data_IF_645335775109
#
_entry.id   IF_645335775109
#
_cell.length_a   1.000
_cell.length_b   1.000
_cell.length_c   1.000
_cell.angle_alpha   90.00
_cell.angle_beta   90.00
_cell.angle_gamma   90.00
#
_symmetry.space_group_name_H-M   'P 1'
#
loop_
_entity.id
_entity.type
_entity.pdbx_description
1 polymer ?
#
# COMPACT_ATOMS: atom_id res chain seq x y z
N UNK A 1 -2.49 7.46 10.42
CA UNK A 1 -3.79 9.13 10.77
C UNK A 1 -4.95 8.37 11.01
N UNK A 2 -5.98 8.82 11.03
CA UNK A 2 -7.44 8.46 11.33
C UNK A 2 -7.72 8.13 9.44
N UNK A 3 -7.60 9.19 8.95
CA UNK A 3 -7.75 9.25 7.73
C UNK A 3 -7.50 7.95 7.21
N UNK A 4 -6.04 7.67 6.70
CA UNK A 4 -5.55 6.44 6.51
C UNK A 4 -5.88 5.17 7.33
N UNK A 5 -6.44 5.20 8.01
CA UNK A 5 -7.46 3.97 8.78
C UNK A 5 -8.35 3.41 8.33
N UNK A 6 -9.41 4.80 7.73
CA UNK A 6 -10.71 4.18 7.18
C UNK A 6 -10.53 4.19 5.71
N UNK A 7 -9.03 5.35 5.19
CA UNK A 7 -8.92 4.59 3.86
C UNK A 7 -8.71 3.33 3.60
N UNK A 8 -7.84 2.63 4.38
CA UNK A 8 -7.59 1.64 4.62
C UNK A 8 -8.21 0.11 4.47
N UNK A 9 -9.48 0.31 5.52
CA UNK A 9 -10.43 -0.05 5.91
C UNK A 9 -11.42 -0.67 4.68
N UNK A 10 -11.11 0.72 3.73
CA UNK A 10 -12.39 0.86 2.61
C UNK A 10 -11.45 -0.13 1.47
N UNK A 11 -10.22 0.16 1.36
CA UNK A 11 -9.48 -0.82 0.41
C UNK A 11 -9.37 -2.06 0.82
N UNK A 12 -9.38 -2.68 2.08
CA UNK A 12 -9.94 -4.39 2.70
C UNK A 12 -11.41 -4.62 1.42
N UNK A 13 -12.26 -3.74 1.85
CA UNK A 13 -14.05 -4.08 1.27
C UNK A 13 -14.07 -3.95 0.38
N UNK A 14 -13.47 -3.29 -0.60
CA UNK A 14 -13.20 -2.97 -2.51
C UNK A 14 -11.97 -3.57 -2.84
N UNK A 15 -11.31 -3.94 -2.58
CA UNK A 15 -9.67 -4.63 -2.97
C UNK A 15 -9.64 -4.26 -4.43
N UNK A 16 -9.20 -3.06 -5.34
CA UNK A 16 -8.39 -3.20 -6.56
C UNK A 16 -10.50 -2.96 -6.95
N UNK A 17 -10.84 -2.40 -6.69
CA UNK A 17 -12.25 -1.85 -7.19
C UNK A 17 -12.38 -0.18 -7.78
N UNK A 18 -12.00 -0.30 -9.34
CA UNK A 18 -11.52 0.87 -9.46
C UNK A 18 -12.51 2.51 -9.07
N UNK A 19 -13.77 2.10 -8.60
CA UNK A 19 -14.42 3.39 -8.42
C UNK A 19 -14.59 3.45 -6.96
N UNK A 20 -14.02 2.35 -6.39
CA UNK A 20 -14.52 2.64 -4.44
C UNK A 20 -13.55 2.25 -3.54
N UNK A 21 -12.02 2.09 -4.31
CA UNK A 21 -10.97 1.86 -3.29
C UNK A 21 -10.06 3.14 -3.34
N UNK A 22 -9.89 3.79 -2.31
CA UNK A 22 -9.10 4.73 -2.04
C UNK A 22 -7.84 4.31 -2.00
N UNK A 23 -7.07 3.55 -2.06
CA UNK A 23 -5.75 2.98 -2.05
C UNK A 23 -5.40 2.72 -3.36
N UNK A 24 -6.06 2.57 -4.50
CA UNK A 24 -5.64 2.31 -6.04
C UNK A 24 -4.50 2.95 -6.60
N UNK A 25 -3.53 3.28 -6.67
CA UNK A 25 -2.32 4.43 -6.77
C UNK A 25 -2.14 4.57 -8.52
N UNK A 26 -2.22 3.27 -8.84
CA UNK A 26 -2.06 2.82 -10.45
C UNK A 26 -3.37 2.13 -11.03
N UNK A 27 -4.54 3.43 -10.98
CA UNK A 27 -5.37 2.48 -12.22
C UNK A 27 -4.86 2.45 -13.64
N UNK A 28 -5.89 1.47 -14.05
CA UNK A 28 -5.26 1.72 -15.64
C UNK A 28 -5.86 2.56 -16.76
N UNK A 29 -5.13 2.48 -17.77
CA UNK A 29 -3.64 1.95 -18.51
C UNK A 29 -2.56 2.61 -18.22
N UNK A 30 -1.43 1.85 -17.35
CA UNK A 30 -0.01 2.33 -17.34
C UNK A 30 0.62 1.87 -18.09
N UNK A 31 1.82 3.30 -18.42
CA UNK A 31 2.84 2.59 -19.23
C UNK A 31 4.03 2.17 -17.73
N UNK A 32 5.06 1.40 -18.61
CA UNK A 32 6.36 1.79 -18.29
C UNK A 32 7.03 2.70 -17.69
N UNK A 33 6.89 3.57 -18.26
CA UNK A 33 7.95 4.96 -17.76
C UNK A 33 6.82 5.84 -17.23
N UNK A 34 5.69 5.37 -17.31
CA UNK A 34 5.18 6.12 -15.87
C UNK A 34 5.41 5.62 -14.68
N UNK A 35 5.54 4.18 -14.52
CA UNK A 35 5.58 3.08 -13.42
C UNK A 35 7.17 3.55 -12.64
N UNK A 36 8.04 4.02 -13.81
CA UNK A 36 9.89 4.11 -13.30
C UNK A 36 10.17 5.09 -12.44
N UNK A 37 9.32 6.70 -12.77
CA UNK A 37 9.33 7.53 -11.79
C UNK A 37 9.17 7.35 -10.23
N UNK A 38 7.75 6.37 -10.18
CA UNK A 38 7.64 5.84 -8.72
C UNK A 38 8.42 4.87 -7.73
N UNK A 39 9.47 4.91 -8.87
CA UNK A 39 10.50 3.66 -7.87
C UNK A 39 11.35 5.16 -7.13
N UNK A 40 11.37 5.94 -7.90
CA UNK A 40 12.34 7.33 -7.69
C UNK A 40 11.55 8.70 -7.01
N UNK A 41 10.54 9.22 -7.39
CA UNK A 41 9.53 9.87 -7.66
C UNK A 41 9.17 9.63 -5.61
N UNK A 42 10.25 10.24 -5.18
CA UNK A 42 10.06 11.40 -3.89
C UNK A 42 9.08 11.12 -3.07
N UNK A 43 9.25 10.31 -1.59
CA UNK A 43 8.93 10.42 -0.49
C UNK A 43 8.10 11.64 0.20
N UNK A 44 8.04 12.17 -1.02
CA UNK A 44 7.24 13.12 -1.15
C UNK A 44 5.27 13.17 -0.61
N UNK A 45 5.61 12.30 0.86
CA UNK A 45 4.30 13.24 1.61
C UNK A 45 3.51 14.24 1.35
N UNK A 46 2.46 14.20 0.81
CA UNK A 46 1.35 15.06 0.37
C UNK A 46 0.71 15.68 1.55
N UNK A 47 1.31 16.90 1.85
CA UNK A 47 1.54 16.96 3.29
C UNK A 47 0.00 17.96 3.42
N UNK A 48 -0.98 18.47 2.22
CA UNK A 48 -1.94 19.39 1.70
C UNK A 48 -3.66 18.73 2.47
N UNK A 49 -3.39 17.27 2.44
CA UNK A 49 -4.52 16.21 3.14
C UNK A 49 -4.94 16.26 5.07
N UNK A 50 -3.22 16.51 5.26
CA UNK A 50 -3.05 16.57 6.67
C UNK A 50 -3.36 17.93 7.13
N UNK A 51 -2.96 19.34 6.53
CA UNK A 51 -3.22 20.45 6.80
C UNK A 51 -4.41 20.86 7.05
N UNK A 52 -4.96 20.63 5.77
CA UNK A 52 -6.84 21.08 5.93
C UNK A 52 -7.29 20.28 6.99
N UNK A 53 -6.71 18.87 7.31
CA UNK A 53 -7.82 18.34 8.23
C UNK A 53 -7.39 18.96 9.56
N UNK A 54 -6.16 19.16 10.10
CA UNK A 54 -5.58 19.99 10.72
C UNK A 54 -6.29 21.51 11.41
N UNK A 55 -6.88 21.81 10.46
CA UNK A 55 -7.25 23.11 10.27
C UNK A 55 -8.81 23.13 10.33
N UNK A 56 -9.51 21.76 10.40
CA UNK A 56 -10.79 21.32 10.28
C UNK A 56 -11.70 21.23 9.12
N UNK A 57 -10.80 21.58 7.72
CA UNK A 57 -11.58 21.56 6.70
C UNK A 57 -11.56 19.79 6.50
N UNK A 58 -12.67 19.83 5.55
CA UNK A 58 -13.06 18.53 5.51
C UNK A 58 -14.07 18.24 3.86
N UNK A 59 -13.39 18.18 3.24
CA UNK A 59 -13.47 17.99 2.08
C UNK A 59 -14.48 17.00 1.71
N UNK A 60 -15.35 16.58 0.74
CA UNK A 60 -16.62 15.27 0.20
C UNK A 60 -15.87 14.08 -0.17
N UNK A 61 -14.07 13.56 -0.38
CA UNK A 61 -13.97 12.73 -0.63
C UNK A 61 -13.77 11.93 0.89
N UNK A 62 -13.00 13.08 1.65
CA UNK A 62 -12.78 12.71 3.14
C UNK A 62 -14.20 12.18 4.02
N UNK A 63 -14.97 12.91 3.59
CA UNK A 63 -17.00 12.47 4.22
C UNK A 63 -17.12 11.27 3.77
N UNK A 64 -16.79 10.79 2.37
CA UNK A 64 -17.48 9.64 2.24
C UNK A 64 -16.13 8.51 3.10
N UNK A 65 -15.05 8.81 3.05
CA UNK A 65 -13.87 7.73 3.73
C UNK A 65 -14.49 8.04 5.22
N UNK A 66 -14.18 8.78 5.92
CA UNK A 66 -14.26 8.85 7.23
C UNK A 66 -15.63 9.37 7.85
N UNK A 67 -16.10 8.47 8.87
CA UNK A 67 -17.36 8.47 9.33
C UNK A 67 -17.47 10.10 10.35
N UNK A 68 -18.72 10.37 10.21
CA UNK A 68 -19.08 11.56 11.07
C UNK A 68 -18.36 12.12 12.37
N UNK A 69 -18.69 10.75 13.26
CA UNK A 69 -18.23 10.24 14.66
C UNK A 69 -17.12 10.09 14.65
N UNK A 70 -16.15 10.49 14.02
CA UNK A 70 -14.50 9.83 14.00
C UNK A 70 -13.99 11.64 13.23
N UNK A 71 -14.72 12.56 12.63
CA UNK A 71 -14.14 13.70 12.22
C UNK A 71 -12.81 14.46 13.43
N UNK A 72 -13.65 14.27 14.51
CA UNK A 72 -12.65 15.08 15.40
C UNK A 72 -11.77 14.80 15.98
N UNK A 73 -11.49 13.06 16.10
CA UNK A 73 -10.55 12.37 16.19
C UNK A 73 -9.56 12.05 15.18
N UNK A 74 -10.18 12.55 13.60
CA UNK A 74 -8.90 12.76 12.48
C UNK A 74 -8.37 13.94 12.75
N UNK A 75 -9.33 15.73 13.02
CA UNK A 75 -8.28 16.74 13.02
C UNK A 75 -7.50 16.72 14.06
N UNK A 76 -7.79 16.00 15.17
CA UNK A 76 -7.08 15.80 16.31
C UNK A 76 -5.60 15.31 15.79
N UNK A 77 -5.84 14.15 15.22
CA UNK A 77 -4.88 13.37 14.78
C UNK A 77 -3.92 13.67 13.69
N UNK A 78 -4.45 14.46 12.97
CA UNK A 78 -3.84 15.66 12.04
C UNK A 78 -2.62 16.86 12.83
N UNK A 79 -3.07 17.55 13.15
CA UNK A 79 -2.74 18.51 14.43
C UNK A 79 -1.61 17.71 15.37
N UNK A 80 -1.77 16.70 15.94
CA UNK A 80 -0.77 15.97 17.00
C UNK A 80 0.63 15.43 15.74
N UNK A 81 -0.07 15.06 14.58
CA UNK A 81 1.24 14.87 13.60
C UNK A 81 1.83 15.83 12.99
N UNK A 82 1.27 17.13 12.56
CA UNK A 82 1.89 18.27 12.53
C UNK A 82 2.64 19.01 13.60
N UNK A 83 2.26 18.60 14.91
CA UNK A 83 3.44 19.25 16.04
C UNK A 83 4.53 18.45 16.28
N UNK A 84 4.23 16.82 16.15
CA UNK A 84 5.07 16.38 16.05
C UNK A 84 6.30 16.28 15.13
N UNK A 85 6.02 17.05 13.56
CA UNK A 85 6.95 17.10 12.77
C UNK A 85 7.69 18.24 13.15
N UNK A 86 7.00 19.18 13.70
CA UNK A 86 7.40 20.66 13.80
C UNK A 86 8.65 20.76 14.93
N UNK A 87 8.45 19.53 16.05
CA UNK A 87 9.00 18.97 17.41
C UNK A 87 10.60 18.77 16.73
N UNK A 88 10.33 17.91 15.43
CA UNK A 88 11.41 17.19 15.17
C UNK A 88 12.15 18.17 14.27
N UNK A 89 11.52 19.50 13.42
CA UNK A 89 12.43 20.22 12.90
C UNK A 89 13.22 20.90 13.77
N UNK A 90 12.20 21.39 14.69
CA UNK A 90 12.92 22.65 15.82
C UNK A 90 14.04 22.17 16.72
N UNK A 91 13.94 20.55 16.87
CA UNK A 91 15.44 19.99 17.49
C UNK A 91 16.08 20.25 16.72
N UNK A 92 16.09 20.06 15.28
CA UNK A 92 17.80 20.43 14.79
C UNK A 92 18.38 22.18 14.91
N UNK A 93 17.63 22.99 15.23
CA UNK A 93 18.12 24.47 15.73
C UNK A 93 18.87 23.84 17.26
N UNK A 94 18.09 23.46 18.16
CA UNK A 94 18.17 23.17 19.38
C UNK A 94 19.71 22.27 19.63
N UNK A 95 19.69 21.56 18.80
CA UNK A 95 21.08 20.44 18.67
C UNK A 95 21.74 20.94 17.56
N UNK A 96 22.48 21.95 17.05
CA UNK A 96 22.72 21.93 15.71
C UNK A 96 22.69 20.97 15.08
N UNK A 97 22.06 20.49 14.66
CA UNK A 97 22.57 19.07 13.40
C UNK A 97 21.47 18.68 12.70
N UNK A 98 21.40 18.48 11.68
CA UNK A 98 20.24 18.04 10.77
C UNK A 98 19.60 16.63 10.90
N UNK A 99 20.39 15.83 12.10
CA UNK A 99 20.31 14.46 11.97
C UNK A 99 19.04 14.29 12.44
N UNK A 100 18.03 14.56 12.75
CA UNK A 100 16.53 14.14 13.39
C UNK A 100 15.77 14.78 12.32
N UNK A 101 16.07 15.08 11.59
CA UNK A 101 15.03 15.41 10.06
C UNK A 101 15.59 14.34 9.11
N UNK A 102 17.24 14.55 8.98
CA UNK A 102 17.92 13.03 8.05
C UNK A 102 17.05 11.67 8.37
N UNK A 103 17.12 11.36 9.91
CA UNK A 103 16.86 9.90 10.42
C UNK A 103 14.81 9.88 10.40
N UNK A 104 14.32 10.90 9.84
CA UNK A 104 12.94 10.64 10.43
C UNK A 104 12.17 11.11 8.91
N UNK A 105 12.39 12.55 8.86
CA UNK A 105 11.13 12.84 7.49
C UNK A 105 12.34 11.86 5.98
N UNK A 106 13.65 12.38 6.22
CA UNK A 106 14.38 12.11 4.74
C UNK A 106 14.13 10.39 4.43
N UNK A 107 14.50 9.71 5.79
CA UNK A 107 13.92 7.97 5.54
C UNK A 107 13.36 8.18 4.81
N UNK A 108 11.96 8.59 4.00
CA UNK A 108 11.08 7.86 3.25
C UNK A 108 12.05 8.34 1.56
N UNK A 109 12.68 8.78 1.72
CA UNK A 109 13.72 9.04 0.45
C UNK A 109 14.31 8.06 0.07
N UNK A 110 15.22 7.80 1.05
CA UNK A 110 16.05 6.89 0.58
C UNK A 110 15.55 5.64 0.63
N UNK A 111 14.65 5.46 1.34
CA UNK A 111 13.57 4.09 1.55
C UNK A 111 12.61 3.56 0.23
N UNK A 112 12.33 4.62 -0.09
CA UNK A 112 11.22 4.56 -0.76
C UNK A 112 11.42 3.64 -2.30
N UNK A 113 12.69 3.84 -3.04
CA UNK A 113 12.59 2.46 -3.90
C UNK A 113 12.29 1.36 -4.05
N UNK A 114 12.40 0.62 -2.54
CA UNK A 114 12.35 -0.32 -2.21
C UNK A 114 10.82 -0.18 -1.91
N UNK A 115 10.51 0.12 -0.81
CA UNK A 115 9.03 0.11 -0.44
C UNK A 115 8.02 0.51 -1.72
N UNK A 116 8.02 1.31 -2.74
CA UNK A 116 7.23 1.58 -4.04
C UNK A 116 7.74 -0.04 -4.59
N UNK A 117 8.60 -0.48 -4.85
CA UNK A 117 8.73 -1.80 -5.56
C UNK A 117 7.99 -2.86 -4.92
N UNK A 118 7.73 -2.60 -3.74
CA UNK A 118 7.03 -4.50 -3.04
C UNK A 118 5.20 -3.87 -3.26
N UNK A 119 5.11 -2.16 -2.66
CA UNK A 119 3.73 -1.91 -2.72
C UNK A 119 3.23 -2.09 -4.08
N UNK A 120 3.74 -1.94 -5.21
CA UNK A 120 3.42 -2.44 -7.15
C UNK A 120 3.17 -3.67 -7.07
N UNK A 121 3.83 -4.53 -6.31
CA UNK A 121 3.89 -5.98 -6.61
C UNK A 121 2.78 -6.34 -5.74
N UNK A 122 1.77 -5.98 -4.98
CA UNK A 122 0.67 -5.84 -4.40
C UNK A 122 -0.49 -6.57 -5.26
N UNK A 123 -0.98 -5.57 -6.26
CA UNK A 123 -1.99 -5.09 -7.16
C UNK A 123 -2.05 -5.38 -8.37
N UNK A 124 -0.51 -4.56 -8.77
CA UNK A 124 -0.42 -4.28 -10.28
C UNK A 124 -0.82 -5.67 -11.76
N UNK A 125 -1.69 -5.04 -12.26
CA UNK A 125 -1.65 -6.24 -13.50
C UNK A 125 -2.90 -7.66 -12.86
N UNK A 126 -3.69 -7.20 -12.14
CA UNK A 126 -4.26 -8.54 -11.02
C UNK A 126 -5.47 -8.14 -11.80
N UNK A 127 -6.38 -8.81 -11.01
CA UNK A 127 -8.14 -8.17 -11.73
C UNK A 127 -8.75 -7.32 -10.52
N UNK A 128 -9.36 -6.87 -11.60
CA UNK A 128 -9.95 -5.54 -11.06
C UNK A 128 -11.57 -5.90 -10.87
N UNK A 129 -12.56 -4.87 -10.01
CA UNK A 129 -13.89 -5.50 -9.42
C UNK A 129 -14.02 -6.50 -9.43
N UNK A 130 -13.34 -7.35 -8.62
CA UNK A 130 -13.52 -9.04 -8.25
C UNK A 130 -13.17 -8.65 -6.31
N UNK A 131 -14.51 -10.04 -6.09
CA UNK A 131 -14.41 -9.82 -4.81
C UNK A 131 -13.50 -10.61 -3.94
N UNK A 132 -12.74 -11.97 -5.55
CA UNK A 132 -12.01 -12.44 -4.71
C UNK A 132 -10.87 -12.44 -4.71
N UNK A 133 -10.37 -11.73 -3.50
CA UNK A 133 -9.07 -11.52 -2.78
C UNK A 133 -7.50 -11.98 -3.60
N UNK A 134 -8.06 -13.48 -3.91
CA UNK A 134 -6.95 -14.19 -4.21
C UNK A 134 -6.58 -14.05 -5.98
N UNK A 135 -7.46 -13.11 -6.56
CA UNK A 135 -7.65 -12.79 -8.26
C UNK A 135 -6.91 -11.49 -8.15
N UNK A 136 -7.33 -10.60 -7.73
CA UNK A 136 -6.86 -9.23 -7.24
C UNK A 136 -5.25 -8.79 -6.67
N UNK A 137 -5.14 -9.88 -5.58
CA UNK A 137 -4.08 -9.51 -5.26
C UNK A 137 -3.09 -10.97 -5.50
N UNK A 138 -1.69 -10.36 -4.80
CA UNK A 138 -0.24 -11.56 -5.34
C UNK A 138 0.75 -11.17 -3.74
N UNK A 139 0.70 -12.61 -3.22
CA UNK A 139 2.24 -13.26 -2.63
C UNK A 139 3.64 -13.31 -2.72
N UNK A 140 4.47 -12.85 -2.41
CA UNK A 140 5.64 -13.20 -2.74
C UNK A 140 6.77 -13.40 -1.58
N UNK A 141 7.57 -14.53 -2.09
CA UNK A 141 8.72 -15.21 -1.04
C UNK A 141 9.27 -13.98 -1.49
N UNK A 142 9.88 -13.45 0.04
CA UNK A 142 11.54 -12.44 0.49
C UNK A 142 11.98 -12.65 1.46
N UNK A 143 13.06 -12.61 1.30
CA UNK A 143 14.15 -13.19 1.97
C UNK A 143 14.31 -11.88 3.42
N UNK A 144 14.78 -12.59 4.57
CA UNK A 144 14.58 -12.06 5.85
C UNK A 144 14.84 -10.48 6.47
N UNK A 145 15.68 -10.22 5.51
CA UNK A 145 15.76 -8.66 5.88
C UNK A 145 14.78 -8.00 5.31
N UNK A 146 14.20 -7.96 3.93
CA UNK A 146 13.28 -7.34 3.39
C UNK A 146 11.95 -7.69 3.69
N UNK A 147 11.79 -8.69 4.40
CA UNK A 147 10.30 -9.35 5.08
C UNK A 147 10.29 -8.40 6.21
N UNK A 148 11.75 -8.43 7.24
CA UNK A 148 11.85 -7.18 8.19
C UNK A 148 11.23 -5.71 7.77
N UNK A 149 11.79 -5.25 6.63
CA UNK A 149 11.53 -3.73 6.68
C UNK A 149 10.17 -3.78 6.11
N UNK A 150 9.73 -5.03 5.29
CA UNK A 150 8.29 -5.03 4.81
C UNK A 150 7.38 -5.44 5.70
N UNK A 151 7.67 -5.82 7.65
CA UNK A 151 6.79 -6.52 8.08
C UNK A 151 5.89 -7.25 7.56
N UNK A 152 6.42 -8.32 6.59
CA UNK A 152 5.95 -9.27 6.48
C UNK A 152 4.43 -9.58 5.28
N UNK A 153 4.12 -8.16 4.92
CA UNK A 153 3.44 -7.95 3.97
C UNK A 153 3.68 -8.58 2.91
N UNK A 154 4.41 -9.33 2.63
CA UNK A 154 4.70 -10.39 1.80
C UNK A 154 3.57 -11.46 1.66
N UNK A 155 2.86 -11.48 2.17
CA UNK A 155 1.87 -12.16 2.90
C UNK A 155 0.54 -11.28 2.38
N UNK A 156 0.71 -10.74 1.14
CA UNK A 156 -0.78 -10.12 0.92
C UNK A 156 -2.14 -10.39 0.59
N UNK A 157 -2.31 -11.68 0.14
CA UNK A 157 -3.24 -12.29 0.10
C UNK A 157 -4.15 -12.73 1.31
N UNK A 158 -3.09 -12.69 2.61
CA UNK A 158 -3.61 -13.23 3.77
C UNK A 158 -4.26 -12.18 4.61
N UNK A 159 -3.35 -10.75 4.16
CA UNK A 159 -3.51 -9.23 5.22
C UNK A 159 -5.22 -9.12 4.89
N UNK A 160 -5.37 -9.28 3.22
CA UNK A 160 -6.97 -8.75 2.56
C UNK A 160 -8.17 -9.68 2.93
N UNK A 161 -7.90 -11.00 3.01
CA UNK A 161 -8.54 -11.80 3.38
C UNK A 161 -8.60 -11.71 5.12
N UNK A 162 -8.01 -11.47 5.82
CA UNK A 162 -7.65 -11.44 7.58
C UNK A 162 -7.30 -10.16 7.89
N UNK A 163 -7.85 -8.95 7.63
CA UNK A 163 -7.55 -7.68 7.75
C UNK A 163 -6.84 -8.05 9.22
N UNK A 164 -7.74 -8.60 10.29
CA UNK A 164 -7.58 -8.35 11.87
C UNK A 164 -6.16 -9.06 12.15
N UNK A 165 -5.38 -9.98 11.40
CA UNK A 165 -4.07 -11.14 11.82
C UNK A 165 -3.04 -9.80 11.56
N UNK A 166 -2.25 -9.73 12.80
CA UNK A 166 -1.45 -8.62 12.54
C UNK A 166 -0.35 -9.42 11.89
N UNK A 167 0.58 -8.59 11.44
CA UNK A 167 1.63 -8.59 10.28
C UNK A 167 2.60 -9.71 10.85
N UNK A 168 3.35 -9.66 11.96
CA UNK A 168 4.02 -10.99 11.80
C UNK A 168 3.63 -11.89 12.02
N UNK A 169 2.05 -12.43 12.59
CA UNK A 169 1.53 -13.39 12.52
C UNK A 169 1.46 -14.15 11.04
N UNK A 170 1.09 -12.85 9.92
CA UNK A 170 1.33 -13.46 8.71
C UNK A 170 1.61 -15.01 8.02
N UNK A 171 3.03 -14.69 8.67
CA UNK A 171 3.53 -16.63 7.84
C UNK A 171 3.03 -17.71 8.82
N UNK A 172 2.51 -17.33 9.80
CA UNK A 172 2.14 -18.30 10.29
C UNK A 172 0.71 -19.11 9.61
N UNK A 173 -0.14 -17.93 9.50
CA UNK A 173 -1.52 -18.02 8.85
C UNK A 173 -0.94 -18.73 6.95
N UNK A 174 -0.35 -18.08 6.37
CA UNK A 174 0.17 -18.29 5.13
C UNK A 174 0.65 -19.99 5.28
N UNK A 175 1.26 -20.18 5.84
CA UNK A 175 1.35 -22.19 6.53
C UNK A 175 0.37 -22.73 6.65
N UNK A 176 -0.78 -22.46 6.79
CA UNK A 176 -1.71 -22.84 7.65
C UNK A 176 -3.21 -23.01 6.15
N UNK A 177 -2.67 -21.86 4.92
CA UNK A 177 -3.58 -21.82 4.24
C UNK A 177 -2.97 -21.90 2.75
N UNK A 178 -1.78 -21.65 2.78
CA UNK A 178 -0.98 -21.72 1.14
C UNK A 178 -1.54 -22.73 0.09
N UNK A 179 -2.32 -23.85 0.77
CA UNK A 179 -3.04 -24.76 -0.45
C UNK A 179 -4.03 -24.53 -0.79
N UNK A 180 -4.60 -23.12 -0.48
CA UNK A 180 -6.00 -22.41 -1.15
C UNK A 180 -5.81 -21.61 -1.80
N UNK A 181 -4.17 -20.99 -1.78
CA UNK A 181 -3.77 -19.57 -2.38
C UNK A 181 -3.29 -20.15 -3.52
N UNK A 182 -3.36 -18.95 -4.61
CA UNK A 182 -2.61 -19.32 -5.94
C UNK A 182 -0.99 -19.16 -5.53
N UNK A 183 -0.52 -19.34 -6.46
CA UNK A 183 1.15 -20.28 -6.25
C UNK A 183 1.69 -18.75 -5.56
N UNK A 184 2.13 -18.70 -4.89
CA UNK A 184 3.48 -17.54 -4.28
C UNK A 184 4.56 -17.70 -5.13
N UNK A 185 4.89 -16.41 -5.71
CA UNK A 185 5.85 -15.92 -6.51
C UNK A 185 7.25 -16.35 -5.91
N UNK A 186 8.22 -16.90 -6.74
CA UNK A 186 9.14 -17.06 -5.58
C UNK A 186 10.37 -16.43 -5.77
N UNK A 187 9.95 -14.65 -5.17
CA UNK A 187 10.91 -14.13 -5.10
C UNK A 187 10.70 -12.63 -6.03
N UNK A 188 11.16 -11.54 -5.48
CA UNK A 188 10.76 -10.24 -6.33
C UNK A 188 11.10 -9.97 -7.57
N UNK A 189 12.12 -10.76 -8.28
CA UNK A 189 12.46 -10.76 -10.24
C UNK A 189 11.12 -11.57 -10.42
N UNK A 190 10.98 -12.62 -9.71
CA UNK A 190 9.11 -13.70 -10.47
C UNK A 190 8.67 -12.45 -10.47
N UNK A 191 8.34 -11.98 -9.11
CA UNK A 191 7.15 -11.19 -9.78
C UNK A 191 7.07 -10.33 -10.65
N UNK A 192 7.93 -9.86 -10.62
CA UNK A 192 8.18 -8.40 -11.83
C UNK A 192 8.36 -8.82 -13.39
N UNK A 193 8.50 -10.59 -13.74
CA UNK A 193 9.03 -10.60 -14.96
C UNK A 193 7.33 -11.76 -15.15
N UNK A 194 6.24 -11.20 -14.54
CA UNK A 194 4.93 -11.19 -15.02
C UNK A 194 4.34 -9.89 -15.23
N UNK A 195 4.53 -9.51 -14.09
CA UNK A 195 3.81 -7.80 -13.93
C UNK A 195 4.24 -6.84 -15.05
N UNK A 196 5.51 -7.10 -15.83
CA UNK A 196 6.29 -5.97 -16.78
C UNK A 196 5.48 -6.67 -18.16
N UNK A 197 5.22 -8.24 -18.37
CA UNK A 197 4.81 -8.05 -19.77
C UNK A 197 3.09 -7.90 -19.70
N UNK A 198 2.59 -8.20 -18.63
CA UNK A 198 1.53 -7.40 -17.73
C UNK A 198 0.28 -6.21 -18.20
N UNK A 199 1.47 -5.43 -17.74
CA UNK A 199 1.38 -4.24 -18.63
C UNK A 199 1.94 -3.60 -19.38
N UNK A 200 2.69 -4.14 -20.43
CA UNK A 200 3.05 -3.86 -21.39
C UNK A 200 1.46 -4.55 -22.42
N UNK A 201 0.59 -5.69 -21.76
CA UNK A 201 -0.76 -6.14 -22.63
C UNK A 201 -1.54 -5.35 -22.45
N UNK A 202 -1.65 -4.52 -21.23
CA UNK A 202 -2.81 -3.78 -20.79
C UNK A 202 -2.49 -2.40 -21.34
N UNK A 203 -1.10 -2.07 -22.09
CA UNK A 203 -1.14 -0.54 -22.55
C UNK A 203 -1.91 -0.63 -23.99
N UNK A 204 -2.33 -1.92 -25.10
CA UNK A 204 -2.60 -2.42 -26.39
C UNK A 204 -4.15 -3.33 -25.90
N UNK A 205 -3.62 -3.81 -24.93
CA UNK A 205 -5.95 -4.14 -24.48
C UNK A 205 -6.15 -3.61 -23.40
N UNK A 206 -6.66 -2.69 -22.54
CA UNK A 206 -7.15 -2.04 -21.55
C UNK A 206 -8.08 -2.98 -20.69
N UNK A 207 -8.39 -4.09 -21.11
CA UNK A 207 -9.36 -4.85 -20.27
C UNK A 207 -8.50 -5.98 -20.19
N UNK A 208 -7.16 -5.96 -20.40
CA UNK A 208 -6.57 -7.20 -19.77
C UNK A 208 -6.08 -7.54 -18.64
N UNK A 209 -6.58 -8.48 -17.96
CA UNK A 209 -5.95 -8.46 -16.35
C UNK A 209 -5.19 -10.27 -16.54
N UNK A 210 -4.14 -10.07 -15.41
CA UNK A 210 -3.38 -11.28 -15.48
C UNK A 210 -4.71 -12.17 -14.22
N UNK A 211 -4.89 -13.26 -14.41
CA UNK A 211 -5.89 -14.65 -13.87
C UNK A 211 -5.04 -15.54 -13.03
N UNK A 212 -4.43 -15.43 -11.68
CA UNK A 212 -3.82 -16.23 -11.24
C UNK A 212 -4.69 -17.70 -11.37
N UNK A 213 -4.41 -19.02 -11.78
CA UNK A 213 -4.50 -19.91 -11.46
C UNK A 213 -4.93 -20.24 -9.73
N UNK A 214 -6.06 -20.61 -9.29
CA UNK A 214 -6.58 -21.06 -8.23
C UNK A 214 -6.53 -22.59 -8.12
N UNK A 215 -6.12 -22.78 -6.76
CA UNK A 215 -6.08 -24.32 -6.14
C UNK A 215 -7.68 -25.14 -6.41
N UNK A 216 -7.32 -25.84 -7.00
CA UNK A 216 -8.94 -27.08 -7.30
C UNK A 216 -9.30 -27.43 -5.67
N UNK A 217 -11.23 -27.02 -5.87
CA UNK A 217 -11.49 -27.10 -4.54
C UNK A 217 -11.03 -28.92 -4.23
N UNK A 218 -11.01 -29.46 -3.05
CA UNK A 218 -10.67 -30.50 -3.33
C UNK A 218 -12.34 -30.70 -2.59
N UNK A 219 -12.86 -31.60 -3.31
CA UNK A 219 -14.39 -32.17 -3.09
C UNK A 219 -14.62 -33.12 -1.84
#
# INVERSE_FOLDING_TARGET
MVHNRYGHLQHHNFTYHEEDDPEIEIQRTITLWKMLPKFVAVGLFNPIPVARHALGIIDEETRQIVPKNEWNKMIWSSRFWLMGHSLIISSCSIFNTWLPVVYTIFARFYGAPLGRSLDLIQHIGMEVNVRDHRLCTRDVYLNPLTRFLYWNMNYHIEHHMFPAVPFHALPKLHEKIKNQLPQTYPGWLAAYREIIPTVLKQQKNPEYCFTPKLPEETA
#
